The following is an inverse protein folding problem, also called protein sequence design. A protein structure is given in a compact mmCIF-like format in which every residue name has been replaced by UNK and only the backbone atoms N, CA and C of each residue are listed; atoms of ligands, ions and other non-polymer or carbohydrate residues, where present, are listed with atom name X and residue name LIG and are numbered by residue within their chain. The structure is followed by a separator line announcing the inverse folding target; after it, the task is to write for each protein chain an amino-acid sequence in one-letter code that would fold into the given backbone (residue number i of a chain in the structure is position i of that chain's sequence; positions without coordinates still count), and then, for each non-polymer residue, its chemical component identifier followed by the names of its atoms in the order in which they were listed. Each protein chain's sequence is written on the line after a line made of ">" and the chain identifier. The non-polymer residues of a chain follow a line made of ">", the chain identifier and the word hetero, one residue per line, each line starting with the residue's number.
data_IF_702265510937
#
_entry.id   IF_702265510937
#
_cell.length_a   1.000
_cell.length_b   1.000
_cell.length_c   1.000
_cell.angle_alpha   90.00
_cell.angle_beta   90.00
_cell.angle_gamma   90.00
#
_symmetry.space_group_name_H-M   'P 1'
#
loop_
_entity.id
_entity.type
_entity.pdbx_description
1 polymer ?
#
# COMPACT_ATOMS: atom_id res chain seq x y z
N UNK A 1 -13.21 8.71 -4.47
CA UNK A 1 -11.80 8.48 -5.24
C UNK A 1 -11.86 6.68 -6.08
N UNK A 2 -12.04 7.21 -7.28
CA UNK A 2 -11.53 6.29 -8.37
C UNK A 2 -10.21 5.74 -8.71
N UNK A 3 -9.04 4.27 -7.98
CA UNK A 3 -8.37 4.57 -9.14
C UNK A 3 -8.52 3.91 -10.26
N UNK A 4 -7.92 4.63 -11.33
CA UNK A 4 -7.98 4.46 -12.79
C UNK A 4 -6.96 3.49 -13.16
N UNK A 5 -5.44 3.31 -12.68
CA UNK A 5 -4.67 2.29 -13.25
C UNK A 5 -3.67 2.04 -12.22
N UNK A 6 -2.83 1.08 -11.97
CA UNK A 6 -1.66 0.79 -11.03
C UNK A 6 -0.78 0.46 -12.72
N UNK A 7 0.65 0.84 -12.01
CA UNK A 7 1.75 -0.11 -13.17
C UNK A 7 2.91 -0.58 -11.88
N UNK A 8 3.43 -1.60 -12.07
CA UNK A 8 4.26 -2.38 -11.07
C UNK A 8 5.30 -2.39 -12.30
N UNK A 9 7.09 -2.07 -12.30
CA UNK A 9 8.41 -2.65 -13.35
C UNK A 9 9.15 -3.06 -11.77
N UNK A 10 9.41 -4.09 -12.12
CA UNK A 10 10.65 -4.54 -11.50
C UNK A 10 10.95 -5.23 -10.24
N UNK A 11 9.02 -5.61 -9.60
CA UNK A 11 9.14 -5.97 -8.15
C UNK A 11 8.89 -7.79 -7.79
N UNK A 12 9.40 -8.22 -7.42
CA UNK A 12 9.47 -9.54 -7.20
C UNK A 12 9.29 -10.30 -8.31
N UNK A 13 8.24 -11.11 -8.45
CA UNK A 13 7.21 -11.73 -9.91
C UNK A 13 7.07 -10.57 -11.20
N UNK A 14 6.66 -9.03 -10.66
CA UNK A 14 6.31 -8.34 -11.32
C UNK A 14 7.61 -7.65 -12.08
N UNK A 15 7.57 -8.18 -13.19
CA UNK A 15 8.39 -7.67 -14.19
C UNK A 15 7.77 -6.19 -14.92
N UNK A 16 7.07 -6.11 -15.34
CA UNK A 16 6.18 -4.94 -15.69
C UNK A 16 4.73 -5.21 -16.16
N UNK A 17 3.94 -4.94 -14.91
CA UNK A 17 2.61 -5.55 -14.91
C UNK A 17 1.47 -3.98 -14.79
N UNK A 18 0.28 -3.73 -15.56
CA UNK A 18 -0.51 -2.53 -15.85
C UNK A 18 -1.82 -3.11 -15.75
N UNK A 19 -2.74 -2.61 -14.49
CA UNK A 19 -3.88 -3.12 -15.34
C UNK A 19 -4.85 -1.41 -14.24
N UNK A 20 -6.32 -1.70 -14.46
CA UNK A 20 -7.56 -0.57 -14.14
C UNK A 20 -7.93 -1.72 -13.21
N UNK A 21 -7.94 -1.36 -11.56
CA UNK A 21 -8.83 -2.11 -10.61
C UNK A 21 -10.31 -1.56 -10.91
N UNK A 22 -10.84 -2.81 -10.81
CA UNK A 22 -12.60 -2.71 -10.68
C UNK A 22 -12.64 -2.29 -9.04
N UNK A 23 -14.16 -1.76 -8.47
CA UNK A 23 -14.44 -1.57 -6.98
C UNK A 23 -14.06 -3.34 -6.79
N UNK A 24 -14.29 -4.86 -6.76
CA UNK A 24 -13.82 -5.69 -6.48
C UNK A 24 -12.61 -6.23 -7.90
N UNK A 25 -11.30 -6.91 -7.03
CA UNK A 25 -11.20 -7.59 -8.36
C UNK A 25 -10.90 -8.82 -7.42
N UNK A 26 -10.62 -10.12 -8.28
CA UNK A 26 -10.01 -11.28 -8.12
C UNK A 26 -9.36 -11.75 -8.86
N UNK A 27 -8.11 -11.89 -8.24
CA UNK A 27 -6.61 -12.45 -8.55
C UNK A 27 -7.22 -14.12 -8.78
N UNK A 28 -6.79 -14.66 -9.86
CA UNK A 28 -7.15 -16.40 -9.68
C UNK A 28 -5.19 -16.74 -10.58
N UNK A 29 -5.73 -18.05 -10.11
CA UNK A 29 -4.12 -18.38 -10.62
C UNK A 29 -2.90 -19.35 -9.82
N UNK A 30 -2.23 -20.13 -10.46
CA UNK A 30 -1.63 -21.29 -9.69
C UNK A 30 -0.48 -20.43 -8.87
N UNK A 31 -0.45 -21.85 -7.65
CA UNK A 31 0.64 -21.03 -6.70
C UNK A 31 1.91 -20.38 -7.39
N UNK A 32 2.71 -19.27 -7.00
CA UNK A 32 3.57 -18.85 -7.41
C UNK A 32 3.58 -17.96 -8.41
N UNK A 33 2.08 -17.72 -8.80
CA UNK A 33 1.89 -17.08 -9.91
C UNK A 33 1.41 -15.48 -10.01
N UNK A 34 2.26 -14.96 -8.53
CA UNK A 34 2.50 -13.39 -8.32
C UNK A 34 0.98 -13.04 -7.44
N UNK A 35 -0.36 -13.49 -7.78
CA UNK A 35 -1.05 -13.22 -6.94
C UNK A 35 -0.58 -12.23 -5.81
N UNK A 36 -0.43 -12.88 -4.38
CA UNK A 36 0.33 -11.94 -3.31
C UNK A 36 1.00 -10.73 -3.82
N UNK A 37 2.16 -11.30 -4.55
CA UNK A 37 2.76 -10.25 -5.26
C UNK A 37 2.10 -8.49 -5.65
N UNK A 38 1.05 -8.50 -6.18
CA UNK A 38 -0.01 -7.70 -6.66
C UNK A 38 -0.20 -6.63 -5.31
N UNK A 39 -0.84 -7.80 -4.53
CA UNK A 39 -1.03 -7.08 -3.32
C UNK A 39 0.00 -6.03 -2.51
N UNK A 40 0.81 -7.31 -2.21
CA UNK A 40 2.47 -6.45 -1.67
C UNK A 40 2.83 -5.60 -2.67
N UNK A 41 2.46 -5.34 -3.60
CA UNK A 41 3.25 -4.37 -4.47
C UNK A 41 2.36 -2.80 -4.11
N UNK A 42 1.06 -2.88 -3.97
CA UNK A 42 -0.33 -2.16 -3.75
C UNK A 42 0.53 -1.59 -1.91
N UNK A 43 0.43 -2.13 -1.48
CA UNK A 43 0.74 -2.20 0.03
C UNK A 43 2.11 -1.30 0.20
N UNK A 44 3.36 -1.93 -0.88
CA UNK A 44 4.66 -1.41 -0.35
C UNK A 44 4.34 0.33 -1.56
N UNK A 45 3.51 0.68 -2.48
CA UNK A 45 3.30 1.57 -3.19
C UNK A 45 2.50 2.79 -2.16
N UNK A 46 1.39 2.07 -1.60
CA UNK A 46 0.48 3.14 -0.55
C UNK A 46 1.66 3.23 0.84
N UNK A 47 2.79 2.38 1.30
CA UNK A 47 3.51 2.94 2.37
C UNK A 47 4.75 4.06 2.05
N UNK A 48 5.10 3.74 0.52
CA UNK A 48 5.71 4.93 -0.13
C UNK A 48 5.07 6.75 -0.31
N UNK A 49 3.70 6.44 -0.42
CA UNK A 49 3.03 7.57 -0.54
C UNK A 49 2.85 8.20 1.08
N UNK A 50 2.85 7.65 2.31
CA UNK A 50 2.13 7.74 3.33
C UNK A 50 3.30 7.39 4.61
N UNK A 51 4.22 6.98 4.71
CA UNK A 51 4.68 7.10 5.48
C UNK A 51 6.61 6.18 5.04
N UNK A 52 7.63 6.02 6.08
CA UNK A 52 8.95 5.60 6.09
C UNK A 52 8.40 4.19 5.26
N UNK A 53 9.42 3.80 4.40
CA UNK A 53 9.05 2.23 3.98
C UNK A 53 10.50 1.54 4.51
N UNK A 54 10.14 1.01 5.43
CA UNK A 54 10.67 -0.17 6.76
C UNK A 54 10.09 -1.10 6.98
N UNK A 55 10.77 -2.39 7.71
CA UNK A 55 10.35 -3.76 7.65
C UNK A 55 8.93 -3.15 8.80
N UNK A 56 8.43 -2.34 9.71
CA UNK A 56 7.23 -2.09 10.92
C UNK A 56 6.31 -1.78 10.18
N UNK A 57 6.71 -0.55 9.14
CA UNK A 57 5.53 0.19 8.31
C UNK A 57 5.36 -1.56 7.17
N UNK A 58 6.20 -2.14 6.74
CA UNK A 58 5.54 -3.18 5.63
C UNK A 58 4.65 -4.30 6.55
N UNK A 59 5.30 -4.69 7.49
CA UNK A 59 4.47 -5.37 8.27
C UNK A 59 3.38 -4.71 9.06
N UNK A 60 2.58 -3.35 9.27
CA UNK A 60 1.32 -3.14 9.65
C UNK A 60 0.60 -3.08 8.58
N UNK A 61 1.19 -3.17 6.91
CA UNK A 61 0.30 -3.30 5.92
C UNK A 61 0.24 -5.33 5.62
N UNK A 62 0.63 -5.75 6.19
CA UNK A 62 0.41 -7.38 5.97
C UNK A 62 1.54 -7.57 4.64
N UNK A 63 2.67 -6.63 4.30
CA UNK A 63 3.57 -7.36 3.28
C UNK A 63 4.47 -8.05 4.39
N UNK A 64 4.79 -9.26 3.64
CA UNK A 64 6.08 -9.93 3.39
C UNK A 64 7.25 -9.98 3.68
N UNK A 65 7.91 -9.61 4.79
CA UNK A 65 9.27 -9.19 4.74
C UNK A 65 10.16 -10.23 4.64
N UNK A 66 11.43 -9.96 3.35
CA UNK A 66 12.18 -10.23 2.79
C UNK A 66 13.32 -10.09 2.77
N UNK A 67 14.76 -10.82 2.65
CA UNK A 67 16.05 -9.57 2.17
C UNK A 67 15.71 -8.84 1.22
N UNK A 68 16.71 -7.70 0.93
CA UNK A 68 16.17 -6.85 0.01
C UNK A 68 16.55 -6.78 -1.35
N UNK A 69 17.35 -8.16 -1.43
CA UNK A 69 17.64 -8.26 -2.71
C UNK A 69 16.63 -9.05 -3.68
N UNK A 70 15.88 -9.89 -2.70
CA UNK A 70 14.32 -10.54 -2.82
C UNK A 70 13.24 -9.69 -3.46
N UNK A 71 13.61 -8.34 -3.45
CA UNK A 71 11.98 -7.53 -3.46
C UNK A 71 12.48 -7.01 -4.88
N UNK A 72 13.38 -7.31 -5.64
CA UNK A 72 13.95 -6.79 -7.04
C UNK A 72 13.37 -7.87 -7.77
N UNK A 73 12.88 -7.47 -9.02
CA UNK A 73 12.51 -9.11 -10.07
C UNK A 73 14.03 -9.23 -10.38
N UNK A 74 13.64 -11.08 -10.48
CA UNK A 74 15.33 -11.65 -10.51
C UNK A 74 15.23 -11.88 -12.26
N UNK A 75 14.71 -11.57 -13.42
CA UNK A 75 14.74 -11.84 -14.53
C UNK A 75 16.27 -11.10 -15.03
N UNK A 76 16.51 -11.80 -15.82
CA UNK A 76 18.33 -11.95 -16.13
C UNK A 76 18.14 -10.15 -17.31
N UNK A 77 17.45 -10.19 -17.66
CA UNK A 77 17.24 -8.85 -19.09
C UNK A 77 17.23 -7.68 -18.20
N UNK A 78 16.41 -7.89 -16.73
CA UNK A 78 16.06 -6.44 -16.28
C UNK A 78 17.19 -6.41 -15.22
N UNK A 79 18.06 -7.20 -14.90
CA UNK A 79 19.27 -7.47 -13.42
C UNK A 79 20.00 -5.79 -14.34
N UNK A 80 20.33 -5.74 -15.18
CA UNK A 80 21.31 -5.03 -15.90
C UNK A 80 21.06 -3.28 -16.09
N UNK A 81 19.49 -3.36 -15.87
CA UNK A 81 18.86 -1.67 -16.84
C UNK A 81 17.97 -1.35 -15.77
N UNK A 82 17.69 -1.94 -15.03
CA UNK A 82 16.69 -1.43 -13.81
C UNK A 82 17.14 -1.33 -12.40
N UNK A 83 17.92 -0.55 -12.01
CA UNK A 83 18.73 -0.39 -10.77
C UNK A 83 17.55 -0.01 -9.69
N UNK A 84 16.01 0.25 -9.93
CA UNK A 84 14.92 0.62 -8.95
C UNK A 84 13.68 -0.23 -9.46
N UNK A 85 13.19 -0.40 -8.04
CA UNK A 85 11.60 -0.78 -8.39
C UNK A 85 10.99 0.39 -8.62
N UNK A 86 9.80 0.60 -9.86
CA UNK A 86 9.64 1.63 -10.05
C UNK A 86 7.68 1.50 -9.82
N UNK A 87 6.74 2.58 -9.36
CA UNK A 87 5.50 2.00 -8.80
C UNK A 87 4.79 3.35 -9.25
N UNK A 88 3.64 3.37 -10.11
CA UNK A 88 3.05 3.92 -10.58
C UNK A 88 1.28 3.97 -10.46
N UNK A 89 0.54 4.92 -9.76
CA UNK A 89 -1.08 4.98 -9.36
C UNK A 89 -1.06 6.19 -9.99
N UNK A 90 -2.34 6.59 -10.82
CA UNK A 90 -3.18 7.34 -11.36
C UNK A 90 -4.62 7.11 -10.54
N UNK A 91 -5.23 8.09 -9.57
CA UNK A 91 -6.71 8.17 -9.79
C UNK A 91 -7.74 9.30 -10.08
N UNK A 92 -8.78 9.37 -9.79
CA UNK A 92 -9.67 10.28 -10.09
C UNK A 92 -10.29 10.69 -8.53
N UNK A 93 -10.29 11.61 -8.32
CA UNK A 93 -11.75 12.27 -7.34
C UNK A 93 -12.17 14.10 -7.76
N UNK A 94 -13.39 14.26 -7.29
CA UNK A 94 -13.86 15.79 -7.81
C UNK A 94 -13.62 15.88 -8.84
N UNK A 95 -13.50 15.26 -10.01
CA UNK A 95 -13.21 15.95 -11.15
C UNK A 95 -11.72 16.18 -11.67
N UNK A 96 -11.16 16.01 -10.52
CA UNK A 96 -9.43 15.99 -10.67
C UNK A 96 -8.45 14.52 -10.85
N UNK A 97 -7.68 14.37 -11.80
CA UNK A 97 -6.39 13.62 -12.06
C UNK A 97 -5.26 13.76 -11.30
N UNK A 98 -5.33 12.52 -10.81
CA UNK A 98 -3.76 12.33 -10.13
C UNK A 98 -3.22 11.65 -9.98
N UNK A 99 -1.93 11.54 -10.33
CA UNK A 99 -0.80 10.66 -10.49
C UNK A 99 0.47 10.79 -9.88
N UNK A 100 0.45 9.71 -9.04
CA UNK A 100 2.04 9.34 -8.01
C UNK A 100 2.74 8.73 -9.40
N UNK A 101 4.17 8.67 -8.75
CA UNK A 101 5.09 7.87 -9.49
C UNK A 101 6.53 7.77 -9.02
N UNK A 102 7.05 6.79 -8.24
CA UNK A 102 7.77 6.24 -7.79
C UNK A 102 8.84 5.41 -7.65
N UNK A 103 10.32 5.61 -7.83
CA UNK A 103 11.56 5.05 -8.37
C UNK A 103 12.29 4.70 -6.80
N UNK A 104 12.62 3.49 -6.17
CA UNK A 104 12.17 2.95 -4.86
C UNK A 104 14.01 1.83 -5.32
N UNK A 105 14.84 2.77 -4.33
CA UNK A 105 16.25 1.49 -4.14
C UNK A 105 15.57 0.78 -3.17
N UNK A 106 16.09 -0.69 -3.43
CA UNK A 106 15.99 -1.20 -1.75
C UNK A 106 16.98 -0.79 -1.03
N UNK A 107 16.95 -1.48 0.19
CA UNK A 107 17.87 -1.30 1.72
C UNK A 107 19.14 -2.07 0.81
N UNK A 108 20.01 -1.08 1.67
CA UNK A 108 21.80 -1.59 1.16
C UNK A 108 22.11 -2.44 2.85
N UNK A 109 22.35 -3.34 2.94
CA UNK A 109 22.36 -4.51 4.14
C UNK A 109 24.23 -3.96 4.43
N UNK A 110 25.07 -2.93 3.71
CA UNK A 110 25.76 -2.40 4.50
C UNK A 110 26.03 -1.39 5.21
N UNK A 111 24.57 -0.88 4.90
CA UNK A 111 24.18 0.16 5.74
C UNK A 111 23.58 -0.25 7.36
N UNK A 112 24.80 -0.10 8.51
CA UNK A 112 24.48 -0.72 9.84
C UNK A 112 23.23 0.28 10.57
N UNK A 113 22.98 1.55 10.19
CA UNK A 113 22.33 2.28 10.52
C UNK A 113 20.72 2.37 9.74
N UNK A 114 20.97 2.10 8.62
CA UNK A 114 19.72 2.20 7.53
C UNK A 114 19.49 1.13 6.48
N UNK A 115 19.65 -0.43 7.67
CA UNK A 115 19.81 -1.95 6.58
C UNK A 115 18.06 -2.21 5.90
N UNK A 116 17.30 -1.74 6.64
CA UNK A 116 16.31 -1.95 6.45
C UNK A 116 15.09 -0.80 5.79
N UNK A 117 15.83 0.64 5.56
CA UNK A 117 14.69 1.82 5.36
C UNK A 117 15.65 1.78 3.30
N UNK A 118 14.45 1.27 3.07
CA UNK A 118 14.01 2.56 1.41
C UNK A 118 14.75 3.45 0.83
N UNK A 119 15.22 3.21 -0.26
CA UNK A 119 15.77 4.53 -0.18
C UNK A 119 14.66 5.57 -1.79
N UNK A 120 14.40 6.84 -1.10
CA UNK A 120 13.33 6.94 -2.51
C UNK A 120 14.54 7.74 -3.53
N UNK A 121 14.45 7.34 -4.94
CA UNK A 121 15.13 7.37 -5.99
C UNK A 121 14.49 8.75 -6.82
N UNK A 122 13.70 8.48 -6.71
CA UNK A 122 12.68 9.43 -7.55
C UNK A 122 11.21 9.82 -7.37
N UNK A 123 10.72 11.03 -6.79
CA UNK A 123 9.00 11.15 -6.46
C UNK A 123 8.47 12.11 -7.45
N UNK A 124 7.37 11.65 -8.08
CA UNK A 124 6.63 12.79 -8.52
C UNK A 124 4.85 12.44 -7.88
N UNK A 125 4.52 13.90 -8.28
CA UNK A 125 3.37 14.43 -7.97
C UNK A 125 2.12 14.29 -8.90
N UNK A 126 1.44 14.33 -9.66
CA UNK A 126 1.00 15.69 -10.52
C UNK A 126 -0.37 15.33 -10.12
N UNK A 127 -1.16 16.75 -10.91
CA UNK A 127 -2.21 16.75 -11.05
C UNK A 127 -3.06 17.83 -11.96
N UNK A 128 -4.10 16.86 -12.60
CA UNK A 128 -4.57 17.65 -13.84
C UNK A 128 -3.28 18.01 -15.04
N UNK A 129 -2.26 16.65 -14.96
CA UNK A 129 -0.92 16.44 -15.85
C UNK A 129 -0.07 17.60 -15.50
N UNK A 130 -0.51 18.73 -14.45
CA UNK A 130 0.29 19.41 -14.12
C UNK A 130 1.71 18.76 -12.81
N UNK A 131 2.47 19.06 -12.50
CA UNK A 131 3.43 18.58 -11.36
C UNK A 131 3.60 19.21 -10.27
N UNK A 132 3.05 19.36 -9.54
CA UNK A 132 2.55 19.82 -8.12
C UNK A 132 4.18 19.68 -7.17
N UNK A 133 4.81 18.43 -7.09
CA UNK A 133 5.68 18.12 -6.35
C UNK A 133 6.46 17.31 -6.99
N UNK A 134 7.56 16.78 -6.85
CA UNK A 134 8.79 16.06 -7.43
C UNK A 134 10.10 16.18 -6.69
N UNK A 135 10.78 15.02 -6.95
CA UNK A 135 12.47 14.81 -6.02
C UNK A 135 13.14 14.07 -7.24
N UNK A 136 14.38 14.58 -7.59
CA UNK A 136 14.91 13.21 -8.31
C UNK A 136 15.96 13.04 -7.72
N UNK A 137 17.07 11.88 -7.89
CA UNK A 137 17.98 11.18 -7.36
C UNK A 137 19.40 11.95 -7.53
N UNK A 138 19.20 12.96 -8.61
CA UNK A 138 20.35 13.73 -9.66
C UNK A 138 19.79 14.98 -8.73
N UNK A 139 19.33 15.76 -8.11
CA UNK A 139 18.99 16.53 -7.66
C UNK A 139 19.42 16.60 -6.37
N UNK A 140 20.12 17.48 -5.50
CA UNK A 140 20.31 17.97 -4.19
C UNK A 140 19.32 18.04 -3.52
N UNK A 141 18.72 17.21 -3.03
CA UNK A 141 17.29 17.75 -2.56
C UNK A 141 17.13 17.89 -0.88
N UNK A 142 16.63 18.71 -0.52
CA UNK A 142 16.85 19.36 0.83
C UNK A 142 16.61 18.27 1.34
N UNK A 143 15.26 17.17 1.25
CA UNK A 143 14.63 16.12 1.86
C UNK A 143 15.05 15.01 1.96
N UNK A 144 14.37 14.89 3.08
CA UNK A 144 14.94 13.16 3.31
C UNK A 144 14.99 11.88 2.41
N UNK A 145 15.80 11.61 1.90
CA UNK A 145 15.33 10.39 0.94
C UNK A 145 14.83 9.09 1.33
N UNK A 146 14.66 8.96 3.12
CA UNK A 146 14.23 7.81 3.37
C UNK A 146 13.25 7.89 3.58
N UNK A 147 11.93 8.95 3.67
CA UNK A 147 10.28 9.54 3.94
C UNK A 147 10.02 9.68 2.81
N UNK A 148 8.25 9.48 2.65
CA UNK A 148 7.39 9.72 1.96
C UNK A 148 6.52 10.97 1.89
N UNK A 149 6.11 11.09 0.99
CA UNK A 149 5.51 12.33 0.67
C UNK A 149 4.84 13.35 2.21
N UNK A 150 3.93 12.33 2.18
CA UNK A 150 3.04 12.59 3.74
C UNK A 150 4.21 13.55 4.41
N UNK A 151 5.34 12.57 5.21
CA UNK A 151 5.94 12.80 5.80
C UNK A 151 6.80 13.99 6.14
N UNK A 152 6.58 14.39 4.46
CA UNK A 152 7.56 15.84 4.04
C UNK A 152 6.55 17.45 4.98
N UNK A 153 7.64 18.38 5.37
CA UNK A 153 6.88 18.69 6.48
C UNK A 153 5.74 19.64 5.27
N UNK A 154 4.77 20.36 5.59
CA UNK A 154 3.70 20.83 4.78
C UNK A 154 3.66 21.87 3.79
N UNK A 155 3.20 21.97 2.52
CA UNK A 155 3.90 22.93 1.87
C UNK A 155 2.27 23.01 1.34
N UNK A 156 1.60 24.46 1.44
CA UNK A 156 -0.21 24.98 0.46
C UNK A 156 -0.38 24.30 -0.33
N UNK A 157 1.15 24.04 -1.31
CA UNK A 157 0.62 23.30 -3.01
C UNK A 157 0.37 21.89 -2.42
N UNK A 158 0.59 21.31 -1.88
CA UNK A 158 0.43 19.82 -1.41
C UNK A 158 -0.81 19.62 -0.22
N UNK A 159 -1.34 20.68 0.43
CA UNK A 159 -2.20 20.76 1.27
C UNK A 159 -4.20 19.98 0.90
N UNK A 160 -4.17 20.13 -0.78
CA UNK A 160 -5.16 19.57 -1.30
C UNK A 160 -4.99 18.56 -1.83
N UNK A 161 -3.93 17.88 -2.12
CA UNK A 161 -3.46 16.66 -2.44
C UNK A 161 -3.45 15.71 -1.29
N UNK A 162 -2.92 16.25 -0.39
CA UNK A 162 -2.52 15.22 1.10
C UNK A 162 -3.79 14.64 1.39
N UNK A 163 -4.91 15.08 1.62
CA UNK A 163 -6.38 14.96 1.87
C UNK A 163 -6.45 13.12 1.39
N UNK A 164 -5.99 13.68 -0.01
CA UNK A 164 -6.46 12.04 -1.17
C UNK A 164 -5.35 11.17 -0.81
N UNK A 165 -3.96 11.98 -0.55
CA UNK A 165 -3.12 10.36 -0.41
C UNK A 165 -3.28 10.03 0.79
N UNK A 166 -3.74 10.73 1.98
CA UNK A 166 -3.78 9.87 3.57
C UNK A 166 -5.21 8.49 3.06
N UNK A 167 -5.97 8.77 2.32
CA UNK A 167 -6.67 7.13 1.67
C UNK A 167 -6.28 6.27 1.67
N UNK A 168 -4.68 6.50 1.54
CA UNK A 168 -4.26 5.32 0.91
C UNK A 168 -3.23 4.81 2.26
N UNK A 169 -3.49 5.67 3.46
CA UNK A 169 -2.90 5.48 4.75
C UNK A 169 -3.34 3.37 4.99
N UNK A 170 -4.86 3.34 4.81
CA UNK A 170 -6.01 2.59 5.48
C UNK A 170 -5.32 1.11 4.37
N UNK A 171 -5.01 1.01 3.46
CA UNK A 171 -4.24 -0.12 2.96
C UNK A 171 -3.75 -1.31 3.53
N UNK A 172 -4.02 -2.48 4.01
CA UNK A 172 -3.89 -3.36 4.48
C UNK A 172 -4.36 -4.81 3.36
N UNK A 173 -3.42 -5.85 4.00
CA UNK A 173 -3.48 -7.05 3.38
C UNK A 173 -3.63 -7.93 4.91
N UNK A 174 -5.49 -8.29 4.72
CA UNK A 174 -5.51 -8.96 5.36
C UNK A 174 -5.18 -10.90 5.46
N UNK A 175 -4.89 -11.60 5.81
CA UNK A 175 -4.83 -13.06 6.00
C UNK A 175 -5.48 -13.89 7.11
N UNK A 176 -6.58 -13.67 6.73
CA UNK A 176 -7.63 -14.13 8.21
C UNK A 176 -7.30 -15.80 8.36
N UNK A 177 -7.12 -16.21 9.55
CA UNK A 177 -6.85 -17.52 10.00
C UNK A 177 -7.53 -18.14 11.38
N UNK A 178 -7.73 -19.34 11.29
CA UNK A 178 -8.89 -19.89 11.91
C UNK A 178 -8.41 -19.50 14.02
N UNK A 179 -7.32 -19.39 14.01
CA UNK A 179 -7.14 -19.81 15.46
C UNK A 179 -6.80 -17.93 15.86
N UNK A 180 -6.90 -17.05 15.30
CA UNK A 180 -6.57 -15.79 15.64
C UNK A 180 -7.96 -15.16 15.30
N UNK A 181 -9.21 -15.83 14.60
CA UNK A 181 -10.74 -15.60 14.47
C UNK A 181 -11.12 -16.36 15.59
N UNK A 182 -10.86 -17.09 16.28
CA UNK A 182 -11.60 -17.89 17.39
C UNK A 182 -10.74 -17.59 18.80
N UNK A 183 -10.06 -17.00 18.82
CA UNK A 183 -8.86 -16.67 19.90
C UNK A 183 -7.89 -17.31 20.71
N UNK A 184 -7.79 -18.19 19.71
CA UNK A 184 -7.14 -19.76 20.32
C UNK A 184 -5.91 -19.04 20.45
N UNK A 185 -5.19 -18.52 19.71
CA UNK A 185 -4.08 -17.62 19.69
C UNK A 185 -3.97 -16.57 19.11
N UNK A 186 -3.14 -15.38 19.83
CA UNK A 186 -2.82 -14.16 19.88
C UNK A 186 -2.85 -13.40 17.98
N UNK A 187 -3.28 -12.75 17.49
CA UNK A 187 -3.01 -12.61 15.93
C UNK A 187 -1.29 -11.56 16.40
N UNK A 188 -0.56 -12.18 15.49
CA UNK A 188 0.75 -11.57 15.76
C UNK A 188 1.17 -10.03 15.08
N UNK A 189 -0.10 -9.13 14.46
CA UNK A 189 -0.04 -8.27 13.49
C UNK A 189 -1.58 -7.23 14.40
N UNK A 190 -1.29 -7.06 15.69
CA UNK A 190 -1.97 -6.67 15.76
C UNK A 190 -2.18 -4.94 15.51
N UNK A 191 -3.25 -4.84 14.40
CA UNK A 191 -3.60 -3.48 13.45
C UNK A 191 -4.89 -3.18 14.36
N UNK A 192 -5.74 -1.75 14.74
CA UNK A 192 -6.73 -1.58 15.04
C UNK A 192 -7.44 -0.75 13.75
N UNK A 193 -9.09 -1.60 13.61
CA UNK A 193 -9.70 -2.49 14.50
C UNK A 193 -9.53 -3.64 14.89
N UNK A 194 -9.09 -4.03 13.28
CA UNK A 194 -9.07 -5.64 13.41
C UNK A 194 -7.57 -6.21 12.58
N UNK A 195 -7.11 -7.25 13.64
CA UNK A 195 -5.78 -7.75 13.39
C UNK A 195 -5.50 -8.50 11.83
N UNK A 196 -4.67 -8.33 11.34
CA UNK A 196 -4.26 -8.91 9.86
C UNK A 196 -4.60 -10.13 9.80
N UNK A 197 -4.40 -11.37 11.05
CA UNK A 197 -4.72 -12.52 10.83
C UNK A 197 -6.67 -12.68 11.21
N UNK A 198 -6.87 -11.78 11.80
CA UNK A 198 -8.40 -11.88 12.03
C UNK A 198 -8.14 -11.55 13.54
N UNK A 199 -7.67 -11.05 14.30
CA UNK A 199 -7.72 -11.06 15.30
C UNK A 199 -8.64 -9.66 16.33
N UNK A 200 -9.55 -9.99 17.04
CA UNK A 200 -10.59 -8.83 17.97
C UNK A 200 -11.16 -8.59 16.75
N UNK A 201 -11.97 -9.23 15.56
CA UNK A 201 -12.95 -9.45 14.47
C UNK A 201 -14.46 -9.26 15.08
N UNK A 202 -14.07 -9.81 16.17
CA UNK A 202 -15.97 -9.96 17.03
C UNK A 202 -15.95 -8.68 17.61
N UNK A 203 -15.11 -8.34 18.71
CA UNK A 203 -14.79 -7.21 18.97
C UNK A 203 -15.14 -5.67 18.21
N UNK A 204 -14.70 -5.47 16.71
CA UNK A 204 -14.79 -4.72 16.17
C UNK A 204 -16.14 -5.02 15.81
N UNK A 205 -16.84 -5.64 15.37
CA UNK A 205 -18.41 -6.17 15.09
C UNK A 205 -19.06 -5.35 16.14
N UNK A 206 -18.88 -5.78 17.19
CA UNK A 206 -19.22 -5.69 18.62
C UNK A 206 -19.67 -4.42 18.60
N UNK A 207 -18.23 -3.40 18.37
CA UNK A 207 -18.71 -1.71 18.34
C UNK A 207 -19.48 -1.29 17.42
N UNK A 208 -19.46 -1.92 16.22
CA UNK A 208 -20.46 -1.33 14.75
C UNK A 208 -21.63 -1.64 15.41
N UNK A 209 -22.32 -2.53 15.89
CA UNK A 209 -23.94 -3.01 16.88
C UNK A 209 -23.75 -1.79 17.50
N UNK A 210 -22.68 -1.84 18.04
CA UNK A 210 -23.14 -0.65 19.26
C UNK A 210 -23.23 0.88 19.06
N UNK A 211 -22.73 0.98 18.33
CA UNK A 211 -22.74 2.51 17.48
C UNK A 211 -24.33 2.47 16.75
N UNK A 212 -24.71 1.46 16.11
CA UNK A 212 -26.07 1.21 15.43
C UNK A 212 -27.14 1.82 16.67
N UNK A 213 -27.12 1.53 17.51
CA UNK A 213 -27.72 1.64 18.71
C UNK A 213 -28.46 3.19 19.28
N UNK A 214 -26.95 4.04 18.93
CA UNK A 214 -26.49 5.42 19.67
C UNK A 214 -26.93 6.08 18.18
N UNK A 215 -27.93 5.73 17.55
CA UNK A 215 -28.59 6.38 16.20
C UNK A 215 -27.78 6.87 15.00
N UNK A 216 -26.61 6.37 14.86
CA UNK A 216 -25.73 6.71 13.45
C UNK A 216 -25.04 5.05 12.88
N UNK A 217 -26.19 4.91 11.91
CA UNK A 217 -25.87 3.75 11.40
C UNK A 217 -25.15 3.79 10.49
N UNK A 218 -23.54 2.89 10.40
CA UNK A 218 -22.57 2.77 9.82
C UNK A 218 -23.08 1.49 9.32
N UNK A 219 -24.12 0.54 9.29
CA UNK A 219 -24.50 -0.66 8.98
C UNK A 219 -25.28 -0.14 7.19
N UNK A 220 -25.76 0.53 7.32
CA UNK A 220 -26.77 1.20 6.00
C UNK A 220 -26.18 0.99 4.62
N UNK A 221 -24.46 0.78 4.91
CA UNK A 221 -23.71 1.38 3.47
C UNK A 221 -22.69 -0.41 3.47
N UNK A 222 -23.16 -0.96 4.58
CA UNK A 222 -22.80 -2.14 4.02
C UNK A 222 -23.34 -3.66 3.30
N UNK A 223 -23.45 -3.51 2.22
CA UNK A 223 -24.10 -4.98 1.41
C UNK A 223 -24.14 -6.51 2.59
N UNK A 224 -24.45 -6.14 3.60
CA UNK A 224 -24.83 -7.41 4.49
C UNK A 224 -25.56 -8.04 3.91
N UNK A 225 -26.89 -7.92 3.61
CA UNK A 225 -27.80 -8.99 2.80
C UNK A 225 -26.68 -9.90 1.94
N UNK A 226 -26.18 -8.49 0.99
CA UNK A 226 -25.45 -9.54 -0.10
C UNK A 226 -24.09 -10.70 0.79
N UNK A 227 -23.97 -10.58 1.74
CA UNK A 227 -22.73 -11.60 2.60
C UNK A 227 -23.99 -12.71 3.13
N UNK A 228 -24.62 -12.04 3.54
CA UNK A 228 -25.72 -13.16 4.35
C UNK A 228 -26.03 -14.61 2.85
N UNK A 229 -26.61 -13.94 1.96
CA UNK A 229 -26.88 -14.86 0.66
C UNK A 229 -26.01 -15.37 0.30
N UNK A 230 -24.39 -14.85 0.66
CA UNK A 230 -23.46 -15.94 0.39
C UNK A 230 -23.16 -16.86 1.24
N UNK A 231 -23.65 -17.43 2.43
CA UNK A 231 -23.72 -18.13 3.80
C UNK A 231 -24.50 -19.27 3.69
N UNK A 232 -25.73 -19.23 2.72
CA UNK A 232 -26.57 -19.83 2.81
C UNK A 232 -27.11 -20.92 1.55
#
# INVERSE_FOLDING_TARGET
>A
MNINKLVFRNFKTLENVSFEPGRVNVFIGANGSGKTTVLEAIGLLCAAMTDRIDNSSMQRKGIRLSVPGLYKSAFSDLKRKAPTINFDVSWSQNEKNYQYAVNLNVPNESDSARRDMWRYHSEKLTVNNETVWGRSGASKTTYDPYVGLLMLEPNEELAEVRTEIEKFKNYAIYQPNTQALRGTLPDPYQVNPIGLCGGRLAEAIEEIIRKDEDGESYLQDLPLDDVLELID
#
